data_IF_000244351880
#
_entry.id   IF_000244351880
#
_cell.length_a   1.000
_cell.length_b   1.000
_cell.length_c   1.000
_cell.angle_alpha   90.00
_cell.angle_beta   90.00
_cell.angle_gamma   90.00
#
_symmetry.space_group_name_H-M   'P 1'
#
loop_
_entity.id
_entity.type
_entity.pdbx_description
1 polymer ?
#
# COMPACT_ATOMS: atom_id res chain seq x y z
N UNK A 1 8.59 -14.36 1.34
CA UNK A 1 9.77 -13.79 0.53
C UNK A 1 10.06 -12.92 2.57
N UNK A 2 11.17 -12.37 2.49
CA UNK A 2 11.96 -11.40 3.31
C UNK A 2 12.10 -10.26 2.68
N UNK A 3 11.92 -8.92 3.43
CA UNK A 3 12.40 -7.75 3.24
C UNK A 3 13.96 -7.99 3.53
N UNK A 4 14.76 -7.20 2.91
CA UNK A 4 16.52 -7.00 3.11
C UNK A 4 16.39 -5.83 3.98
N UNK A 5 15.43 -4.76 4.15
CA UNK A 5 15.25 -3.71 4.69
C UNK A 5 13.71 -4.02 6.14
N UNK A 6 14.21 -2.93 7.09
CA UNK A 6 13.16 -2.70 8.23
C UNK A 6 12.23 -2.00 7.98
N UNK A 7 12.02 -0.99 6.81
CA UNK A 7 11.11 -0.23 6.44
C UNK A 7 11.02 -0.38 5.05
N UNK A 8 9.39 -0.14 4.35
CA UNK A 8 9.52 -0.63 3.12
C UNK A 8 7.90 0.42 2.96
N UNK A 9 7.64 1.00 1.51
CA UNK A 9 6.12 1.63 1.34
C UNK A 9 5.48 0.37 0.51
N UNK A 10 4.19 0.16 1.37
CA UNK A 10 3.28 -0.19 0.45
C UNK A 10 2.02 0.50 0.11
N UNK A 11 1.87 0.47 -1.76
CA UNK A 11 0.95 0.97 -2.15
C UNK A 11 -0.37 -0.01 -2.31
N UNK A 12 -0.96 0.30 -1.97
CA UNK A 12 -2.98 0.08 -1.85
C UNK A 12 -3.65 0.26 -3.08
N UNK A 13 -3.90 -0.88 -4.25
CA UNK A 13 -4.43 -0.46 -5.07
C UNK A 13 -5.52 -1.77 -5.21
N UNK A 14 -6.27 -1.20 -6.52
CA UNK A 14 -7.52 -2.70 -7.06
C UNK A 14 -7.52 -1.84 -8.26
N UNK A 15 -7.45 -3.31 -9.15
CA UNK A 15 -8.04 -3.05 -10.52
C UNK A 15 -7.17 -2.59 -11.47
N UNK A 16 -6.06 -1.69 -11.06
CA UNK A 16 -5.81 -0.67 -11.95
C UNK A 16 -4.24 -0.74 -12.17
N UNK A 17 -3.97 -2.01 -12.60
CA UNK A 17 -2.30 -2.57 -12.68
C UNK A 17 -1.23 -2.05 -13.32
N UNK A 18 -2.14 -1.00 -14.54
CA UNK A 18 -1.60 -0.19 -15.46
C UNK A 18 -1.31 1.53 -15.47
N UNK A 19 -2.01 1.60 -13.51
CA UNK A 19 -1.99 3.62 -13.45
C UNK A 19 -1.54 3.45 -11.98
N UNK A 20 -0.55 2.38 -11.17
CA UNK A 20 0.22 2.66 -10.35
C UNK A 20 1.12 3.91 -10.15
N UNK A 21 0.05 5.29 -10.29
CA UNK A 21 1.19 5.95 -10.36
C UNK A 21 2.09 6.54 -9.21
N UNK A 22 1.78 6.01 -8.24
CA UNK A 22 2.53 6.33 -6.62
C UNK A 22 4.10 5.40 -6.70
N UNK A 23 3.95 4.70 -8.06
CA UNK A 23 5.14 3.68 -7.99
C UNK A 23 6.25 4.73 -8.88
N UNK A 24 5.87 4.88 -9.49
CA UNK A 24 6.78 5.55 -10.64
C UNK A 24 7.51 7.21 -9.60
N UNK A 25 5.98 7.79 -9.44
CA UNK A 25 6.20 8.70 -8.40
C UNK A 25 7.16 8.77 -7.55
N UNK A 26 7.69 7.75 -7.01
CA UNK A 26 8.78 7.16 -5.75
C UNK A 26 9.92 6.85 -6.67
N UNK A 27 9.91 6.39 -7.32
CA UNK A 27 11.31 6.20 -8.64
C UNK A 27 11.41 7.32 -9.06
N UNK A 28 11.05 8.17 -9.19
CA UNK A 28 11.13 9.56 -9.94
C UNK A 28 11.49 10.81 -8.97
N UNK A 29 10.87 10.47 -7.59
CA UNK A 29 11.87 11.20 -6.20
C UNK A 29 12.79 10.52 -6.11
N UNK A 30 13.30 9.96 -6.59
CA UNK A 30 14.44 8.90 -6.07
C UNK A 30 14.40 8.02 -4.66
N UNK A 31 13.62 7.58 -4.54
CA UNK A 31 13.00 6.88 -3.45
C UNK A 31 14.03 5.53 -3.59
N UNK A 32 14.77 5.01 -3.24
CA UNK A 32 15.92 3.58 -3.59
C UNK A 32 15.49 2.78 -2.36
N UNK A 33 14.34 2.62 -1.38
CA UNK A 33 13.82 1.37 -0.63
C UNK A 33 13.24 0.36 -1.13
N UNK A 34 12.54 -0.58 -0.51
CA UNK A 34 11.69 -1.53 -0.75
C UNK A 34 9.77 -1.13 -1.30
N UNK A 35 9.38 -1.43 -2.23
CA UNK A 35 8.24 -0.90 -2.62
C UNK A 35 7.57 -1.97 -2.96
N UNK A 36 5.81 -2.20 -2.10
CA UNK A 36 5.40 -3.62 -2.52
C UNK A 36 4.20 -3.18 -2.69
N UNK A 37 3.73 -3.69 -4.01
CA UNK A 37 2.09 -3.10 -4.25
C UNK A 37 1.35 -4.67 -3.70
N UNK A 38 0.16 -3.65 -3.09
CA UNK A 38 -0.75 -4.64 -1.98
C UNK A 38 -2.23 -4.75 -2.63
N UNK A 39 -2.46 -5.81 -3.25
CA UNK A 39 -3.60 -6.19 -3.76
C UNK A 39 -4.55 -7.27 -3.17
N UNK A 40 -5.88 -7.45 -3.18
CA UNK A 40 -6.73 -7.93 -2.52
C UNK A 40 -6.57 -9.50 -3.34
N UNK A 41 -6.66 -10.93 -2.87
CA UNK A 41 -7.05 -12.41 -3.41
C UNK A 41 -8.39 -12.28 -4.85
N UNK A 42 -9.15 -11.29 -4.52
CA UNK A 42 -10.19 -11.14 -5.59
C UNK A 42 -10.06 -9.99 -7.01
N UNK A 43 -9.18 -9.65 -6.95
CA UNK A 43 -8.96 -8.86 -7.73
C UNK A 43 -8.19 -9.50 -9.43
N UNK A 44 -9.57 -9.24 -10.42
CA UNK A 44 -9.19 -9.97 -11.30
C UNK A 44 -8.27 -9.75 -12.35
N UNK A 45 -7.44 -8.48 -11.86
CA UNK A 45 -6.40 -8.32 -12.60
C UNK A 45 -4.96 -8.04 -11.95
N UNK A 46 -4.99 -9.74 -11.02
CA UNK A 46 -3.83 -9.75 -10.05
C UNK A 46 -2.61 -9.91 -10.97
N UNK A 47 -2.79 -11.07 -11.86
CA UNK A 47 -1.92 -11.29 -12.67
C UNK A 47 -1.26 -10.07 -14.10
N UNK A 48 -2.11 -9.16 -14.02
CA UNK A 48 -1.45 -8.11 -14.80
C UNK A 48 -0.48 -7.29 -13.63
N UNK A 49 -0.90 -7.36 -12.50
CA UNK A 49 0.33 -6.32 -11.28
C UNK A 49 1.35 -7.22 -10.72
N UNK A 50 1.17 -8.72 -11.43
CA UNK A 50 2.21 -9.59 -10.97
C UNK A 50 3.29 -9.67 -12.37
N UNK A 51 2.72 -9.64 -13.61
CA UNK A 51 3.59 -9.31 -15.02
C UNK A 51 4.48 -7.41 -14.80
N UNK A 52 4.07 -7.03 -14.37
CA UNK A 52 4.68 -5.72 -14.42
C UNK A 52 5.43 -5.69 -13.02
N UNK A 53 5.40 -6.32 -12.17
CA UNK A 53 5.77 -5.84 -10.36
C UNK A 53 6.36 -6.85 -9.95
N UNK A 54 6.40 -8.42 -10.08
CA UNK A 54 6.57 -9.72 -10.06
C UNK A 54 6.43 -9.90 -8.75
N UNK A 55 7.42 -10.09 -7.95
CA UNK A 55 7.51 -10.52 -6.66
C UNK A 55 7.46 -9.16 -5.39
N UNK A 56 7.24 -8.15 -6.44
CA UNK A 56 6.47 -7.06 -5.61
C UNK A 56 5.35 -6.92 -4.84
N UNK A 57 4.62 -7.67 -5.23
CA UNK A 57 3.37 -7.63 -5.52
C UNK A 57 2.99 -8.48 -4.10
N UNK A 58 1.86 -8.33 -3.22
CA UNK A 58 1.59 -8.94 -1.78
C UNK A 58 0.27 -9.13 -2.63
N UNK A 59 -0.24 -10.06 -1.93
CA UNK A 59 -1.64 -10.64 -2.15
C UNK A 59 -2.37 -11.10 -0.35
N UNK A 60 -3.37 -10.49 -0.34
CA UNK A 60 -3.88 -10.67 0.91
C UNK A 60 -5.03 -11.14 0.50
N UNK A 61 -5.82 -12.17 2.03
CA UNK A 61 -7.39 -13.16 1.41
C UNK A 61 -8.03 -11.58 2.05
N UNK A 62 -9.13 -11.54 0.99
CA UNK A 62 -10.09 -10.28 1.76
C UNK A 62 -11.23 -10.92 3.10
N UNK A 63 -11.44 -12.09 2.48
CA UNK A 63 -12.08 -13.06 3.60
C UNK A 63 -12.07 -13.35 5.19
N UNK A 64 -10.57 -13.34 5.19
CA UNK A 64 -9.82 -13.69 6.42
C UNK A 64 -9.56 -11.98 6.98
N UNK A 65 -9.40 -11.08 6.41
CA UNK A 65 -8.98 -9.54 6.48
C UNK A 65 -10.64 -9.31 7.46
N UNK A 66 -11.73 -9.34 6.48
CA UNK A 66 -13.18 -9.09 6.89
C UNK A 66 -13.16 -9.48 8.43
N UNK A 67 -12.87 -10.79 8.60
CA UNK A 67 -13.16 -11.40 10.17
C UNK A 67 -12.70 -10.35 10.99
N UNK A 68 -11.63 -9.46 11.03
CA UNK A 68 -10.64 -8.82 12.07
C UNK A 68 -11.71 -7.62 12.05
N UNK A 69 -12.57 -7.48 11.17
CA UNK A 69 -13.38 -6.35 11.33
C UNK A 69 -14.75 -6.29 12.64
N UNK A 70 -14.26 -4.60 13.56
CA UNK A 70 -15.68 -5.17 14.31
C UNK A 70 -16.95 -4.89 13.83
N UNK A 71 -17.63 -5.90 14.29
CA UNK A 71 -19.19 -6.09 13.70
C UNK A 71 -20.02 -5.15 14.07
N UNK A 72 -19.57 -3.97 15.01
CA UNK A 72 -19.93 -2.88 15.23
C UNK A 72 -19.78 -1.54 13.74
N UNK A 73 -18.60 -1.70 13.05
CA UNK A 73 -18.18 -1.45 12.02
C UNK A 73 -19.48 -1.01 10.98
N UNK A 74 -19.47 -0.17 9.80
CA UNK A 74 -20.49 -0.31 8.77
C UNK A 74 -19.88 -1.52 7.48
N UNK A 75 -19.99 -2.25 8.12
CA UNK A 75 -19.62 -3.27 7.02
C UNK A 75 -20.38 -3.20 5.56
N UNK A 76 -21.51 -1.98 5.32
CA UNK A 76 -21.79 -2.53 3.60
C UNK A 76 -21.35 -1.30 2.98
N UNK A 77 -19.55 -0.38 3.66
CA UNK A 77 -19.35 0.19 2.88
C UNK A 77 -17.83 0.11 3.13
N UNK A 78 -17.56 -1.15 3.22
CA UNK A 78 -16.42 -1.41 3.07
C UNK A 78 -15.51 -1.67 2.06
N UNK A 79 -14.70 -0.83 1.69
CA UNK A 79 -14.48 -0.74 0.26
C UNK A 79 -12.73 -1.30 -0.24
N UNK A 80 -12.45 -1.61 -1.35
CA UNK A 80 -10.92 -2.46 -0.94
C UNK A 80 -9.93 -1.54 -0.41
N UNK A 81 -9.96 -0.40 -0.27
CA UNK A 81 -8.75 0.30 0.29
C UNK A 81 -8.66 0.11 1.75
N UNK A 82 -9.99 -0.16 2.96
CA UNK A 82 -9.76 -0.58 3.85
C UNK A 82 -9.57 -1.73 3.98
N UNK A 83 -10.14 -2.60 3.00
CA UNK A 83 -9.09 -4.26 3.57
C UNK A 83 -7.93 -3.98 3.17
N UNK A 84 -7.34 -3.44 2.24
CA UNK A 84 -5.74 -3.28 1.98
C UNK A 84 -5.05 -2.27 3.37
N UNK A 85 -5.61 -2.00 3.53
CA UNK A 85 -4.62 -0.84 4.81
C UNK A 85 -4.55 -1.99 6.20
N UNK A 86 -6.01 -2.84 6.14
CA UNK A 86 -5.75 -3.78 7.59
C UNK A 86 -4.76 -4.60 7.02
N UNK A 87 -4.87 -5.52 5.93
CA UNK A 87 -4.32 -6.08 5.86
C UNK A 87 -2.53 -6.07 5.59
N UNK A 88 -2.39 -5.15 5.73
CA UNK A 88 -0.84 -4.49 5.42
C UNK A 88 -0.23 -4.51 6.56
N UNK A 89 -0.49 -4.25 7.57
CA UNK A 89 0.07 -4.94 9.10
C UNK A 89 0.29 -6.47 8.99
N UNK A 90 -0.47 -7.17 8.92
CA UNK A 90 -0.33 -8.37 8.79
C UNK A 90 0.77 -9.37 7.39
N UNK A 91 0.97 -8.27 6.51
CA UNK A 91 1.50 -8.59 5.23
C UNK A 91 2.98 -8.43 5.98
N UNK A 92 3.10 -6.78 6.56
CA UNK A 92 4.12 -6.60 6.84
C UNK A 92 4.81 -7.65 7.68
N UNK A 93 4.40 -7.73 8.91
CA UNK A 93 4.64 -9.09 9.73
C UNK A 93 5.11 -10.30 9.00
N UNK A 94 4.52 -10.22 8.33
CA UNK A 94 4.62 -11.92 7.32
C UNK A 94 6.40 -12.22 6.55
N UNK A 95 6.42 -10.79 6.20
CA UNK A 95 7.65 -10.87 5.56
C UNK A 95 8.85 -9.58 6.63
N UNK A 96 8.71 -9.74 7.60
CA UNK A 96 9.30 -9.08 8.68
C UNK A 96 10.31 -7.69 7.97
N UNK A 97 8.99 -6.69 8.54
CA UNK A 97 8.88 -5.30 8.53
C UNK A 97 8.70 -4.61 9.88
N UNK A 98 9.88 -4.06 10.21
CA UNK A 98 9.49 -3.66 11.73
C UNK A 98 8.84 -1.96 11.01
N UNK A 99 8.79 -1.11 10.23
CA UNK A 99 8.17 -0.13 9.93
C UNK A 99 7.74 -0.13 8.05
N UNK A 100 6.69 0.80 8.12
CA UNK A 100 6.15 1.01 6.58
C UNK A 100 5.22 1.93 6.66
N UNK A 101 4.88 2.22 5.11
CA UNK A 101 4.46 3.45 5.03
C UNK A 101 3.03 2.65 4.11
N UNK A 102 1.33 3.37 4.52
CA UNK A 102 0.73 2.93 2.91
C UNK A 102 0.09 3.70 2.35
N UNK A 103 0.63 3.96 1.25
CA UNK A 103 0.03 5.18 0.41
C UNK A 103 -0.68 4.56 -1.14
N UNK A 104 -1.96 5.19 -1.41
CA UNK A 104 -2.32 5.17 -2.08
C UNK A 104 -1.76 5.00 -3.71
N UNK A 105 -2.49 4.56 -5.01
CA UNK A 105 -1.80 4.17 -6.04
C UNK A 105 -1.85 5.48 -7.00
N UNK A 106 -2.29 6.76 -6.60
CA UNK A 106 -2.37 7.37 -7.18
C UNK A 106 -1.83 9.17 -6.85
N UNK A 107 -1.07 8.97 -6.35
CA UNK A 107 -0.15 10.14 -6.13
C UNK A 107 0.62 9.98 -7.35
N UNK A 108 0.71 11.38 -8.23
CA UNK A 108 1.58 12.26 -8.91
C UNK A 108 2.86 13.16 -8.16
N UNK A 109 2.90 13.19 -7.15
CA UNK A 109 4.02 13.96 -6.67
C UNK A 109 3.84 14.12 -5.48
N UNK A 110 4.98 14.23 -4.29
CA UNK A 110 5.28 14.24 -3.24
C UNK A 110 5.50 15.86 -2.60
N UNK A 111 4.68 16.26 -1.80
CA UNK A 111 4.97 17.61 -1.53
C UNK A 111 4.92 18.01 0.10
N UNK A 112 6.67 18.60 0.44
CA UNK A 112 6.65 18.85 2.00
C UNK A 112 6.35 20.34 1.98
N UNK A 113 5.76 20.55 3.56
CA UNK A 113 5.54 21.85 3.37
C UNK A 113 5.76 22.24 4.92
N UNK A 114 6.49 22.98 5.10
CA UNK A 114 7.28 23.66 6.29
C UNK A 114 6.76 25.21 6.22
N UNK A 115 6.40 25.30 7.38
CA UNK A 115 5.64 27.27 7.51
C UNK A 115 6.95 27.69 7.58
N UNK A 116 7.30 29.40 7.71
CA UNK A 116 8.75 29.96 8.11
C UNK A 116 9.37 29.81 9.87
N UNK A 117 8.27 29.27 10.74
CA UNK A 117 8.81 28.55 11.96
C UNK A 117 8.87 27.05 12.00
N UNK A 118 9.30 26.95 10.79
CA UNK A 118 9.55 25.13 10.78
C UNK A 118 8.85 24.16 11.42
N UNK A 119 7.71 24.79 11.95
CA UNK A 119 6.76 23.81 11.84
C UNK A 119 6.42 22.62 11.05
N UNK A 120 5.68 21.87 11.30
CA UNK A 120 5.73 21.13 10.11
C UNK A 120 4.56 21.25 9.88
N UNK A 121 3.60 21.69 8.55
CA UNK A 121 2.65 21.70 8.11
C UNK A 121 2.18 20.71 7.80
N UNK A 122 0.88 20.16 7.90
CA UNK A 122 0.33 19.31 7.85
C UNK A 122 -0.30 19.18 5.81
N UNK A 123 0.03 17.86 5.07
CA UNK A 123 0.21 18.27 4.04
C UNK A 123 -1.00 17.29 3.53
N UNK A 124 -1.48 17.12 4.21
CA UNK A 124 -2.62 16.26 3.77
C UNK A 124 -3.27 16.47 2.69
#
# INVERSE_FOLDING_TARGET
>A
MKSKNDFAVFILTNGRPKKVRTFNTLKKEGFTGDIYIVVDDLDPTIDEYRKKYGDKVLVFNKKEIAKTFDTGDNFNDMRAIVYARNASFKLARQIGLKYFIQLDDDYTEFVYRFNSSLDYEYSE
#
